data_IF_205835081894
#
_entry.id   IF_205835081894
#
_cell.length_a   1.000
_cell.length_b   1.000
_cell.length_c   1.000
_cell.angle_alpha   90.00
_cell.angle_beta   90.00
_cell.angle_gamma   90.00
#
_symmetry.space_group_name_H-M   'P 1'
#
loop_
_entity.id
_entity.type
_entity.pdbx_description
1 polymer ?
#
# COMPACT_ATOMS: atom_id res chain seq x y z
N UNK A 1 -48.57 17.37 37.46
CA UNK A 1 -48.25 18.63 36.34
C UNK A 1 -46.94 19.07 37.60
N UNK A 2 -45.54 19.20 36.86
CA UNK A 2 -44.33 19.28 37.52
C UNK A 2 -44.43 21.30 37.48
N UNK A 3 -44.14 21.87 38.96
CA UNK A 3 -43.96 22.76 39.61
C UNK A 3 -43.14 23.74 38.20
N UNK A 4 -43.69 24.93 38.43
CA UNK A 4 -42.47 25.87 37.67
C UNK A 4 -41.45 26.36 38.27
N UNK A 5 -40.06 26.21 38.18
CA UNK A 5 -39.21 26.32 39.04
C UNK A 5 -39.27 28.14 39.64
N UNK A 6 -39.05 28.25 40.16
CA UNK A 6 -38.74 30.12 41.16
C UNK A 6 -37.71 30.22 40.31
N UNK A 7 -37.29 31.46 39.43
CA UNK A 7 -36.44 31.69 39.19
C UNK A 7 -35.31 32.45 40.52
N UNK A 8 -33.98 31.44 39.89
CA UNK A 8 -33.02 32.01 40.95
C UNK A 8 -32.74 33.30 40.69
N UNK A 9 -32.55 34.29 42.18
CA UNK A 9 -31.91 35.31 42.23
C UNK A 9 -30.05 35.52 42.24
N UNK A 10 -29.86 35.55 40.64
CA UNK A 10 -28.52 36.12 40.19
C UNK A 10 -28.18 37.42 40.33
N UNK A 11 -27.43 37.47 41.37
CA UNK A 11 -26.68 38.75 41.99
C UNK A 11 -25.42 38.97 40.92
N UNK A 12 -24.93 40.10 39.61
CA UNK A 12 -23.80 39.73 39.46
C UNK A 12 -22.69 39.92 40.19
N UNK A 13 -21.27 39.59 39.89
CA UNK A 13 -20.59 40.05 40.74
C UNK A 13 -19.93 41.45 39.94
N UNK A 14 -19.30 41.83 40.69
CA UNK A 14 -18.75 43.49 40.22
C UNK A 14 -17.76 43.22 38.94
N UNK A 15 -18.04 43.95 37.42
CA UNK A 15 -17.84 43.76 36.33
C UNK A 15 -18.50 42.67 35.66
N UNK A 16 -19.41 42.28 36.09
CA UNK A 16 -20.09 41.55 35.41
C UNK A 16 -21.72 42.13 34.43
N UNK A 17 -22.12 43.16 35.05
CA UNK A 17 -22.94 44.07 34.65
C UNK A 17 -22.93 44.79 33.04
N UNK A 18 -23.25 44.07 31.81
CA UNK A 18 -23.62 44.45 30.32
C UNK A 18 -24.60 44.55 29.98
N UNK A 19 -25.38 45.54 30.03
CA UNK A 19 -26.62 45.82 29.58
C UNK A 19 -26.79 45.87 27.65
N UNK A 20 -26.06 45.37 27.40
CA UNK A 20 -26.04 44.67 26.07
C UNK A 20 -26.83 43.24 25.57
N UNK A 21 -26.50 42.97 26.65
CA UNK A 21 -26.92 41.25 26.73
C UNK A 21 -28.03 41.15 27.88
N UNK A 22 -28.61 42.07 27.88
CA UNK A 22 -30.08 42.04 28.91
C UNK A 22 -31.49 42.18 28.34
N UNK A 23 -31.33 42.01 26.64
CA UNK A 23 -32.16 41.70 25.56
C UNK A 23 -32.82 40.54 26.21
N UNK A 24 -32.12 39.83 26.64
CA UNK A 24 -32.73 38.03 26.92
C UNK A 24 -33.02 38.19 28.04
N UNK A 25 -32.86 38.42 28.88
CA UNK A 25 -33.26 38.71 30.20
C UNK A 25 -34.75 39.71 30.75
N UNK A 26 -34.99 40.74 29.94
CA UNK A 26 -35.62 41.69 29.67
C UNK A 26 -37.09 41.66 28.95
N UNK A 27 -36.68 40.46 27.70
CA UNK A 27 -37.41 39.67 27.12
C UNK A 27 -37.95 38.13 26.66
N UNK A 28 -39.79 38.00 27.11
CA UNK A 28 -39.58 36.60 26.88
C UNK A 28 -39.03 36.13 25.94
N UNK A 29 -38.45 34.88 25.37
CA UNK A 29 -38.09 34.52 24.27
C UNK A 29 -38.68 33.16 24.16
N UNK A 30 -39.42 33.00 22.51
CA UNK A 30 -40.00 32.06 22.32
C UNK A 30 -39.49 30.80 22.06
N UNK A 31 -40.31 29.67 23.10
CA UNK A 31 -39.38 27.67 23.38
C UNK A 31 -38.85 27.73 21.52
N UNK A 32 -37.54 27.41 22.15
CA UNK A 32 -36.49 26.71 20.91
C UNK A 32 -36.31 24.94 21.49
N UNK A 33 -36.84 24.28 19.91
CA UNK A 33 -37.01 23.18 20.14
C UNK A 33 -35.91 22.35 19.38
N UNK A 34 -35.35 21.62 19.87
CA UNK A 34 -34.18 20.79 18.99
C UNK A 34 -34.43 19.37 18.92
N UNK A 35 -34.87 18.97 17.47
CA UNK A 35 -35.04 17.67 17.47
C UNK A 35 -33.60 16.51 16.84
N UNK A 36 -33.56 15.30 17.24
CA UNK A 36 -32.45 14.74 17.33
C UNK A 36 -31.26 14.54 18.70
N UNK A 37 -31.00 12.97 18.55
CA UNK A 37 -30.21 12.55 19.66
C UNK A 37 -28.56 13.54 19.35
N UNK A 38 -28.29 14.08 20.89
CA UNK A 38 -26.98 14.21 20.93
C UNK A 38 -26.33 13.41 20.93
N UNK A 39 -25.63 12.89 20.00
CA UNK A 39 -24.35 11.89 20.33
C UNK A 39 -23.13 12.46 20.96
N UNK A 40 -23.07 11.49 21.98
CA UNK A 40 -21.64 12.25 22.27
C UNK A 40 -20.71 11.27 21.80
N UNK A 41 -19.97 11.84 20.71
CA UNK A 41 -18.94 11.39 20.14
C UNK A 41 -17.49 11.89 20.97
N UNK A 42 -17.44 10.54 22.00
CA UNK A 42 -16.55 10.49 22.55
C UNK A 42 -15.41 10.14 21.35
N UNK A 43 -14.39 11.34 21.74
CA UNK A 43 -13.36 11.47 20.90
C UNK A 43 -12.20 9.52 21.27
N UNK A 44 -12.40 9.10 21.12
CA UNK A 44 -11.58 8.13 21.17
C UNK A 44 -10.52 8.81 21.39
N UNK A 45 -9.77 8.79 22.17
CA UNK A 45 -8.60 8.71 22.86
C UNK A 45 -7.06 7.61 22.98
N UNK A 46 -7.13 7.74 21.46
CA UNK A 46 -6.07 6.29 20.71
C UNK A 46 -4.23 7.04 21.82
N UNK A 47 -4.66 7.04 22.88
CA UNK A 47 -2.98 6.86 23.36
C UNK A 47 -2.93 5.64 23.60
N UNK A 48 -2.09 4.98 23.00
CA UNK A 48 -1.65 3.26 23.95
C UNK A 48 -1.37 3.08 25.10
N UNK A 49 -1.81 2.50 26.11
CA UNK A 49 -1.01 2.11 27.51
C UNK A 49 0.60 2.25 27.16
N UNK A 50 1.27 2.56 28.43
CA UNK A 50 3.01 2.61 28.12
C UNK A 50 3.35 1.29 27.84
N UNK A 51 2.92 0.66 28.00
CA UNK A 51 3.08 -1.14 27.25
C UNK A 51 2.60 -1.44 26.14
N UNK A 52 2.08 -0.82 25.20
CA UNK A 52 1.51 -1.02 24.11
C UNK A 52 2.20 -0.11 22.92
N UNK A 53 3.29 0.87 23.37
CA UNK A 53 3.40 1.64 22.06
C UNK A 53 4.83 0.24 20.99
N UNK A 54 4.03 -0.02 19.67
CA UNK A 54 5.13 -0.60 18.62
C UNK A 54 5.81 0.39 18.07
N UNK A 55 7.09 0.69 18.28
CA UNK A 55 8.01 1.69 17.19
C UNK A 55 8.05 0.69 15.83
N UNK A 56 7.73 1.22 14.62
CA UNK A 56 7.45 1.10 13.81
C UNK A 56 8.70 0.39 13.32
N UNK A 57 8.77 -0.62 12.73
CA UNK A 57 10.13 -1.34 13.04
C UNK A 57 11.26 -0.97 11.66
N UNK A 58 10.78 0.25 10.67
CA UNK A 58 11.41 0.74 9.68
C UNK A 58 11.24 2.14 9.83
N UNK A 59 12.27 3.29 10.50
CA UNK A 59 12.00 4.59 9.99
C UNK A 59 12.36 4.84 8.23
N UNK A 60 11.43 4.48 7.43
CA UNK A 60 12.24 4.69 6.01
C UNK A 60 11.92 3.57 4.54
N UNK A 61 12.68 3.34 3.93
CA UNK A 61 12.73 2.55 3.18
C UNK A 61 13.54 1.34 3.59
N UNK A 62 13.85 1.69 3.84
CA UNK A 62 15.29 0.07 4.61
C UNK A 62 14.28 -0.99 5.34
N UNK A 63 14.45 -2.38 4.41
CA UNK A 63 14.08 -3.55 5.25
C UNK A 63 14.98 -3.73 6.78
N UNK A 64 14.12 -4.09 7.69
CA UNK A 64 14.83 -4.48 9.04
C UNK A 64 15.72 -5.86 8.84
N UNK A 65 16.54 -5.57 9.51
CA UNK A 65 17.56 -6.51 9.89
C UNK A 65 17.05 -7.55 10.72
N UNK A 66 17.48 -9.22 10.02
CA UNK A 66 17.14 -9.87 10.97
C UNK A 66 16.47 -10.30 11.93
N UNK A 67 16.10 -10.38 12.81
CA UNK A 67 16.14 -10.77 14.13
C UNK A 67 15.97 -12.57 14.56
N UNK A 68 17.09 -12.88 15.50
CA UNK A 68 17.30 -14.13 16.01
C UNK A 68 16.94 -14.12 17.37
N UNK A 69 16.15 -15.48 17.69
CA UNK A 69 15.58 -15.78 18.84
C UNK A 69 16.72 -17.34 18.99
N UNK A 70 17.11 -17.24 20.63
CA UNK A 70 17.91 -18.56 21.27
C UNK A 70 17.17 -19.45 21.33
N UNK A 71 15.90 -19.45 21.31
CA UNK A 71 14.78 -21.02 20.88
C UNK A 71 14.71 -21.08 19.41
N UNK A 72 15.04 -22.05 19.20
CA UNK A 72 14.55 -22.74 17.65
C UNK A 72 13.03 -22.42 17.37
N UNK A 73 12.42 -22.23 16.46
CA UNK A 73 11.29 -21.90 16.06
C UNK A 73 10.89 -23.00 15.39
N UNK A 74 10.24 -24.00 16.38
CA UNK A 74 9.69 -25.25 16.49
C UNK A 74 8.26 -24.99 14.96
N UNK A 75 8.04 -25.17 13.84
CA UNK A 75 6.82 -25.08 12.95
C UNK A 75 5.86 -26.06 13.92
N UNK A 76 4.95 -24.99 14.25
CA UNK A 76 3.85 -25.68 15.18
C UNK A 76 3.32 -27.05 14.60
N UNK A 77 2.72 -28.12 14.77
CA UNK A 77 2.28 -28.98 14.58
C UNK A 77 1.45 -29.10 13.54
N UNK A 78 1.37 -28.61 11.94
CA UNK A 78 0.47 -28.26 11.39
C UNK A 78 -0.62 -29.97 10.99
N UNK A 79 -1.88 -29.63 11.33
CA UNK A 79 -2.68 -31.00 11.07
C UNK A 79 -2.49 -31.31 9.56
N UNK A 80 -2.57 -32.43 9.30
CA UNK A 80 -2.52 -33.40 8.00
C UNK A 80 -3.93 -33.00 7.34
N UNK A 81 -5.05 -32.89 8.15
CA UNK A 81 -5.93 -31.90 7.35
C UNK A 81 -6.13 -31.07 6.65
N UNK A 82 -4.91 -30.03 7.35
CA UNK A 82 -5.09 -29.06 6.57
C UNK A 82 -4.69 -28.66 4.94
N UNK A 83 -3.73 -29.94 4.90
CA UNK A 83 -2.83 -30.57 3.48
C UNK A 83 -4.19 -30.61 2.43
N UNK A 84 -5.18 -31.52 2.93
CA UNK A 84 -6.08 -31.93 2.05
C UNK A 84 -7.61 -30.78 1.68
N UNK A 85 -7.52 -29.87 0.42
CA UNK A 85 -8.54 -28.77 0.05
C UNK A 85 -9.55 -29.36 0.26
N UNK A 86 -10.38 -28.69 0.59
CA UNK A 86 -12.03 -28.94 0.89
C UNK A 86 -12.70 -28.99 -0.62
N UNK A 87 -14.00 -28.78 -0.82
CA UNK A 87 -14.48 -29.21 -1.73
C UNK A 87 -14.50 -27.81 -2.48
N UNK A 88 -14.04 -27.20 -3.33
CA UNK A 88 -14.31 -25.60 -3.97
C UNK A 88 -12.99 -24.97 -3.22
N UNK A 89 -11.63 -25.31 -2.59
CA UNK A 89 -10.48 -24.96 -1.98
C UNK A 89 -9.42 -25.05 -3.59
N UNK A 90 -9.75 -25.50 -4.61
CA UNK A 90 -8.78 -25.63 -5.73
C UNK A 90 -8.66 -24.41 -6.25
N UNK A 91 -8.00 -23.45 -6.69
CA UNK A 91 -7.79 -22.56 -7.44
C UNK A 91 -7.61 -22.78 -8.87
N UNK A 92 -8.76 -21.69 -9.71
CA UNK A 92 -8.63 -22.12 -11.27
C UNK A 92 -7.56 -21.74 -11.67
N UNK A 93 -6.87 -22.67 -12.61
CA UNK A 93 -5.82 -22.55 -13.45
C UNK A 93 -5.76 -21.54 -14.01
N UNK A 94 -4.76 -20.15 -14.01
CA UNK A 94 -4.63 -19.19 -15.00
C UNK A 94 -5.06 -19.61 -16.10
N UNK A 95 -6.04 -19.49 -17.10
CA UNK A 95 -6.52 -19.63 -18.38
C UNK A 95 -5.34 -19.51 -19.23
N UNK A 96 -4.23 -18.30 -18.91
CA UNK A 96 -3.22 -17.82 -19.76
C UNK A 96 -2.08 -19.46 -19.80
N UNK A 97 -2.49 -19.85 -18.77
CA UNK A 97 -0.70 -21.06 -18.90
C UNK A 97 -1.22 -22.17 -19.42
N UNK A 98 -2.38 -22.02 -20.17
CA UNK A 98 -2.80 -23.56 -20.92
C UNK A 98 -3.46 -23.09 -22.51
N UNK A 99 -3.41 -21.84 -22.54
CA UNK A 99 -4.55 -21.19 -23.78
C UNK A 99 -3.12 -20.42 -24.48
N UNK A 100 -2.78 -20.91 -25.96
CA UNK A 100 -2.37 -19.98 -26.73
C UNK A 100 -3.05 -18.93 -26.85
N UNK A 101 -1.46 -17.29 -26.59
CA UNK A 101 -2.23 -16.10 -26.80
C UNK A 101 -1.77 -15.49 -27.96
N UNK A 102 -2.88 -14.40 -28.42
CA UNK A 102 -2.27 -14.00 -29.75
C UNK A 102 -1.44 -13.35 -29.44
N UNK A 103 -0.13 -12.80 -30.65
CA UNK A 103 0.78 -12.45 -30.51
C UNK A 103 0.78 -11.03 -29.76
N UNK A 104 0.76 -10.43 -28.70
CA UNK A 104 1.57 -9.68 -27.97
C UNK A 104 2.56 -8.62 -28.26
N UNK A 105 1.97 -7.17 -29.11
CA UNK A 105 3.30 -6.25 -30.34
C UNK A 105 3.07 -5.00 -28.88
N UNK A 106 4.25 -4.83 -28.93
CA UNK A 106 4.70 -3.32 -28.34
C UNK A 106 5.19 -2.43 -28.96
N UNK A 107 4.84 -1.06 -28.57
CA UNK A 107 5.86 -0.24 -30.00
C UNK A 107 6.76 0.29 -29.17
N UNK A 108 7.05 0.22 -27.88
CA UNK A 108 8.22 0.78 -27.28
C UNK A 108 9.54 0.03 -27.57
N UNK A 109 10.59 0.52 -27.49
CA UNK A 109 12.01 -0.32 -27.96
C UNK A 109 11.69 -0.87 -26.25
N UNK A 110 12.11 -2.64 -26.18
CA UNK A 110 12.62 -3.80 -25.32
C UNK A 110 13.96 -3.19 -25.10
N UNK A 111 14.75 -2.64 -24.21
CA UNK A 111 16.04 -1.97 -24.06
C UNK A 111 16.45 -2.90 -22.85
N UNK A 112 16.62 -4.48 -23.05
CA UNK A 112 17.24 -5.00 -21.60
C UNK A 112 18.55 -4.15 -20.86
N UNK A 113 18.18 -3.51 -19.83
CA UNK A 113 19.05 -3.33 -18.88
C UNK A 113 20.33 -3.64 -18.76
N UNK A 114 21.71 -3.26 -19.03
CA UNK A 114 22.15 -4.06 -18.43
C UNK A 114 22.34 -4.89 -17.35
N UNK A 115 22.91 -6.04 -16.73
CA UNK A 115 22.21 -6.77 -15.51
C UNK A 115 23.41 -6.45 -15.34
N UNK A 116 23.64 -7.34 -14.01
CA UNK A 116 24.97 -7.96 -13.26
C UNK A 116 26.02 -8.65 -13.92
N UNK A 117 25.16 -9.46 -14.97
CA UNK A 117 25.97 -10.33 -16.17
C UNK A 117 26.24 -9.68 -16.96
N UNK A 118 26.52 -8.73 -17.69
CA UNK A 118 26.74 -8.12 -18.97
C UNK A 118 27.99 -8.00 -18.45
N UNK A 119 28.56 -8.24 -19.11
CA UNK A 119 30.37 -8.44 -19.23
C UNK A 119 30.60 -6.72 -19.70
N UNK A 120 31.04 -6.17 -18.39
CA UNK A 120 31.18 -4.85 -18.46
C UNK A 120 33.00 -5.36 -18.59
N UNK A 121 33.80 -5.07 -19.22
CA UNK A 121 35.02 -4.90 -18.85
C UNK A 121 35.57 -3.45 -17.71
N UNK A 122 36.19 -3.90 -16.97
CA UNK A 122 37.42 -3.03 -16.01
C UNK A 122 37.60 -1.77 -16.57
N UNK A 123 37.95 -1.11 -16.18
CA UNK A 123 39.02 -0.06 -16.94
C UNK A 123 40.02 -0.70 -16.74
N UNK A 124 40.85 -0.52 -18.44
CA UNK A 124 42.29 -0.64 -18.94
C UNK A 124 42.37 -2.50 -19.83
N UNK A 125 40.80 -2.92 -19.09
CA UNK A 125 40.69 -4.21 -20.15
C UNK A 125 40.34 -3.57 -21.89
N UNK A 126 40.08 -2.33 -22.20
CA UNK A 126 39.72 -2.18 -23.43
C UNK A 126 41.11 -1.93 -24.03
N UNK A 127 41.40 -2.83 -25.39
CA UNK A 127 42.22 -2.78 -26.25
C UNK A 127 42.01 -2.20 -27.51
N UNK A 128 41.78 -1.14 -27.77
CA UNK A 128 41.28 -0.25 -28.66
C UNK A 128 42.56 -1.11 -30.29
N UNK A 129 43.40 -0.93 -30.03
CA UNK A 129 44.72 -1.34 -30.85
C UNK A 129 44.76 -2.69 -31.30
N UNK A 130 44.05 -3.62 -30.80
CA UNK A 130 44.06 -5.29 -30.87
C UNK A 130 42.46 -5.22 -31.81
N UNK A 131 41.50 -4.46 -32.16
CA UNK A 131 40.74 -4.57 -33.21
C UNK A 131 41.09 -4.30 -34.47
N UNK A 132 40.97 -4.96 -35.43
CA UNK A 132 41.04 -4.91 -36.37
C UNK A 132 39.80 -4.48 -37.35
N UNK A 133 39.40 -3.00 -37.72
CA UNK A 133 38.10 -2.67 -38.19
C UNK A 133 38.38 -2.76 -39.43
N UNK A 134 38.75 -2.54 -40.37
CA UNK A 134 38.92 -3.43 -42.03
C UNK A 134 38.85 -4.72 -41.98
N UNK A 135 37.03 -5.23 -42.01
CA UNK A 135 36.80 -6.29 -42.09
C UNK A 135 36.02 -6.12 -43.36
N UNK A 136 36.81 -6.66 -44.81
CA UNK A 136 36.05 -6.31 -45.86
C UNK A 136 34.44 -7.09 -45.96
N UNK A 137 33.69 -6.86 -46.34
CA UNK A 137 32.03 -7.34 -46.26
C UNK A 137 31.58 -8.37 -46.78
N UNK A 138 32.21 -8.91 -45.85
CA UNK A 138 31.32 -10.73 -45.96
C UNK A 138 30.32 -10.94 -46.57
N UNK A 139 29.70 -10.78 -47.91
CA UNK A 139 28.41 -11.18 -47.87
C UNK A 139 28.37 -12.29 -48.83
N UNK A 140 27.32 -12.71 -47.46
CA UNK A 140 26.73 -14.60 -48.06
C UNK A 140 25.18 -14.28 -48.80
N UNK A 141 24.97 -15.00 -49.62
CA UNK A 141 23.70 -15.04 -51.25
C UNK A 141 23.19 -16.38 -51.04
N UNK A 142 22.50 -16.47 -49.79
CA UNK A 142 21.95 -18.01 -49.49
C UNK A 142 20.69 -17.75 -49.21
N UNK A 143 20.05 -18.69 -50.62
CA UNK A 143 18.02 -18.35 -49.82
C UNK A 143 18.03 -19.35 -48.89
N UNK A 144 17.44 -19.20 -47.82
CA UNK A 144 17.41 -19.57 -46.75
C UNK A 144 15.85 -20.67 -46.40
N UNK A 145 15.64 -21.96 -46.93
CA UNK A 145 14.79 -22.71 -47.35
C UNK A 145 13.71 -22.25 -46.07
N UNK A 146 12.30 -22.51 -45.86
CA UNK A 146 11.61 -23.18 -44.94
C UNK A 146 11.79 -24.05 -44.37
N UNK A 147 11.78 -24.79 -42.92
CA UNK A 147 12.18 -25.86 -42.71
C UNK A 147 11.06 -27.11 -43.18
N UNK A 148 9.94 -26.70 -43.95
CA UNK A 148 8.91 -26.97 -44.42
C UNK A 148 9.01 -27.18 -46.08
N UNK A 149 10.35 -27.04 -46.33
CA UNK A 149 10.67 -27.45 -48.22
C UNK A 149 10.49 -29.25 -48.75
N UNK A 150 10.78 -29.86 -47.47
CA UNK A 150 11.12 -31.53 -47.56
C UNK A 150 9.46 -32.29 -47.69
N UNK A 151 8.51 -31.55 -48.22
CA UNK A 151 7.16 -31.98 -47.45
C UNK A 151 6.67 -31.68 -49.15
N UNK A 152 6.81 -32.49 -50.20
CA UNK A 152 5.97 -32.58 -51.37
C UNK A 152 6.46 -34.09 -52.07
#
# INVERSE_FOLDING_TARGET
>A
SRPKETKNDNFPAPGDYNPDKSSSVIHDTAPKYTFGLKTNVTKIVDTPAPNVYKIAGVIGDKKSSPSYTISGRHKQPMDERVKNPGPGSYNNVNPEAYKDHSPCYSMAARTQLPSDATKIPGPGVYFPEKVTIDYPPAHSFGIKHSPYSEHY
#
